data_IF_055213304132
#
_entry.id   IF_055213304132
#
_cell.length_a   1.000
_cell.length_b   1.000
_cell.length_c   1.000
_cell.angle_alpha   90.00
_cell.angle_beta   90.00
_cell.angle_gamma   90.00
#
_symmetry.space_group_name_H-M   'P 1'
#
loop_
_entity.id
_entity.type
_entity.pdbx_description
1 polymer ?
#
# COMPACT_ATOMS: atom_id res chain seq x y z
N UNK A 1 -6.36 -4.09 -2.99
CA UNK A 1 -5.09 -4.41 -2.03
C UNK A 1 -5.12 -4.20 -0.21
N UNK A 2 -4.42 -4.41 0.55
CA UNK A 2 -4.39 -3.87 1.66
C UNK A 2 -3.88 -2.57 1.31
N UNK A 3 -3.18 -2.01 0.72
CA UNK A 3 -2.95 -0.39 0.36
C UNK A 3 -4.38 0.12 -0.07
N UNK A 4 -5.03 -0.37 -0.52
CA UNK A 4 -5.88 0.51 -1.43
C UNK A 4 -6.93 0.48 -0.64
N UNK A 5 -7.02 0.19 0.80
CA UNK A 5 -8.61 0.43 1.74
C UNK A 5 -8.78 1.70 1.69
N UNK A 6 -10.04 2.30 1.70
CA UNK A 6 -10.65 3.55 1.72
C UNK A 6 -10.40 4.01 3.46
N UNK A 7 -10.26 3.28 3.67
CA UNK A 7 -9.47 3.37 5.65
C UNK A 7 -8.27 4.11 5.67
N UNK A 8 -7.88 4.62 6.26
CA UNK A 8 -6.20 5.04 6.30
C UNK A 8 -5.80 4.33 7.11
N UNK A 9 -6.49 4.29 8.70
CA UNK A 9 -6.21 3.94 9.89
C UNK A 9 -5.03 3.43 9.86
N UNK A 10 -4.52 1.79 9.41
CA UNK A 10 -3.43 1.06 9.18
C UNK A 10 -2.37 1.91 8.30
N UNK A 11 -2.33 2.51 7.92
CA UNK A 11 -1.49 3.40 6.97
C UNK A 11 -0.77 4.05 8.11
N UNK A 12 -1.63 4.97 8.47
CA UNK A 12 -0.89 6.00 9.62
C UNK A 12 -0.75 5.13 10.53
N UNK A 13 -1.01 4.17 11.05
CA UNK A 13 -0.13 3.82 12.02
C UNK A 13 1.10 3.29 11.50
N UNK A 14 1.48 2.39 10.92
CA UNK A 14 2.61 2.20 10.10
C UNK A 14 3.18 3.99 10.08
N UNK A 15 3.24 4.43 9.09
CA UNK A 15 3.51 5.95 9.04
C UNK A 15 3.94 6.39 9.97
N UNK A 16 3.70 6.59 11.16
CA UNK A 16 4.32 6.80 12.34
C UNK A 16 5.34 6.22 12.72
N UNK A 17 5.43 5.00 12.49
CA UNK A 17 6.60 4.10 13.20
C UNK A 17 7.64 3.54 12.14
N UNK A 18 7.57 3.95 10.87
CA UNK A 18 8.07 3.10 9.68
C UNK A 18 8.45 4.48 8.17
N UNK A 19 9.30 3.83 7.81
CA UNK A 19 9.32 4.35 6.59
C UNK A 19 9.03 3.69 5.33
N UNK A 20 8.20 4.10 4.33
CA UNK A 20 7.85 3.04 3.23
C UNK A 20 9.47 3.20 2.33
N UNK A 21 10.24 2.27 2.10
CA UNK A 21 11.23 2.07 1.30
C UNK A 21 10.74 1.79 -0.08
N UNK A 22 9.81 1.03 0.03
CA UNK A 22 9.33 0.36 -1.45
C UNK A 22 8.11 -0.38 -1.04
N UNK A 23 7.09 -0.92 -1.87
CA UNK A 23 6.22 -1.68 -2.36
C UNK A 23 5.84 -2.50 -3.61
N UNK A 24 5.37 -3.53 -3.64
CA UNK A 24 5.43 -4.06 -5.32
C UNK A 24 3.64 -4.98 -4.98
N UNK A 25 3.26 -4.44 -6.49
CA UNK A 25 1.76 -5.50 -6.34
C UNK A 25 1.91 -6.71 -6.71
N UNK A 26 1.18 -7.88 -6.06
CA UNK A 26 1.48 -9.14 -6.91
C UNK A 26 0.52 -9.39 -7.93
N UNK A 27 0.58 -9.95 -9.20
CA UNK A 27 -0.72 -10.54 -9.55
C UNK A 27 -1.32 -11.47 -8.69
N UNK A 28 -2.82 -11.23 -9.15
CA UNK A 28 -4.08 -11.50 -8.65
C UNK A 28 -4.01 -12.91 -8.63
N UNK A 29 -3.28 -13.65 -9.06
CA UNK A 29 -3.32 -15.20 -9.34
C UNK A 29 -2.15 -15.71 -8.29
N UNK A 30 -1.70 -15.22 -8.01
CA UNK A 30 -0.14 -15.18 -6.96
C UNK A 30 -0.37 -16.18 -5.24
N UNK A 31 -1.51 -16.56 -5.38
CA UNK A 31 -2.28 -17.46 -4.54
C UNK A 31 -3.05 -18.43 -5.45
N UNK A 32 -3.07 -18.19 -6.58
CA UNK A 32 -4.40 -19.39 -6.62
C UNK A 32 -4.06 -20.45 -6.84
N UNK A 33 -2.65 -21.03 -7.11
CA UNK A 33 -2.32 -22.63 -7.28
C UNK A 33 -2.15 -23.25 -5.31
N UNK A 34 -1.86 -22.46 -4.32
CA UNK A 34 -1.05 -22.59 -3.42
C UNK A 34 -2.62 -22.27 -2.12
N UNK A 35 -3.60 -21.44 -2.38
CA UNK A 35 -4.31 -21.28 -1.46
C UNK A 35 -5.29 -21.31 -2.38
N UNK A 36 -5.95 -21.10 -3.69
CA UNK A 36 -7.16 -21.24 -4.47
C UNK A 36 -7.66 -20.26 -4.84
N UNK A 37 -7.42 -19.06 -4.38
CA UNK A 37 -7.56 -17.53 -3.96
C UNK A 37 -7.41 -16.65 -5.16
N UNK A 38 -7.96 -15.98 -5.81
CA UNK A 38 -7.57 -14.93 -6.55
C UNK A 38 -7.87 -13.57 -6.24
N UNK A 39 -6.60 -13.16 -4.87
CA UNK A 39 -6.66 -11.97 -4.58
C UNK A 39 -5.64 -11.11 -5.05
N UNK A 40 -5.81 -9.78 -5.10
CA UNK A 40 -4.86 -9.07 -5.10
C UNK A 40 -4.25 -8.48 -4.07
N UNK A 41 -3.25 -9.09 -3.59
CA UNK A 41 -1.51 -9.02 -2.39
C UNK A 41 -0.74 -7.85 -2.66
N UNK A 42 -0.35 -7.22 -1.89
CA UNK A 42 0.82 -6.20 -2.17
C UNK A 42 1.90 -6.51 -0.64
N UNK A 43 3.27 -6.48 -1.06
CA UNK A 43 4.42 -6.60 -0.02
C UNK A 43 4.79 -5.25 0.13
N UNK A 44 5.14 -4.77 1.06
CA UNK A 44 5.49 -3.92 1.54
C UNK A 44 7.05 -3.81 1.82
N UNK A 45 7.97 -3.49 2.39
CA UNK A 45 9.21 -2.93 2.78
C UNK A 45 9.49 -1.53 3.46
N UNK A 46 9.61 -1.88 4.61
CA UNK A 46 9.43 -0.49 5.59
C UNK A 46 10.28 -0.94 6.46
N UNK A 47 11.41 0.82 6.46
CA UNK A 47 12.36 0.71 7.75
C UNK A 47 11.79 1.28 8.90
N UNK A 48 12.30 0.61 9.90
CA UNK A 48 11.77 0.98 11.33
C UNK A 48 12.08 2.57 11.54
N UNK A 49 11.68 3.51 12.15
CA UNK A 49 11.96 4.59 12.62
C UNK A 49 11.74 4.48 14.26
N UNK A 50 13.42 4.93 14.39
CA UNK A 50 14.10 4.80 16.18
C UNK A 50 13.16 5.45 17.11
N UNK A 51 12.08 6.53 16.64
CA UNK A 51 11.05 7.36 17.54
C UNK A 51 9.82 7.33 16.91
N UNK A 52 8.65 7.26 17.14
CA UNK A 52 7.07 7.56 16.52
C UNK A 52 7.45 8.94 15.93
N UNK A 53 6.82 9.65 14.95
CA UNK A 53 6.69 10.65 14.75
C UNK A 53 5.51 10.97 13.93
N UNK A 54 4.72 12.36 13.92
CA UNK A 54 3.50 12.49 13.55
C UNK A 54 4.24 12.66 11.94
N UNK A 55 3.78 12.23 11.08
CA UNK A 55 3.89 12.27 9.96
C UNK A 55 2.67 11.78 9.03
N UNK A 56 2.03 12.75 7.97
CA UNK A 56 1.39 12.13 7.01
C UNK A 56 2.02 12.17 5.67
N UNK A 57 2.59 11.32 5.26
CA UNK A 57 3.33 10.98 3.71
C UNK A 57 2.28 11.00 3.04
N UNK A 58 2.35 10.92 1.51
CA UNK A 58 1.51 11.08 0.94
C UNK A 58 1.01 9.31 0.39
N UNK A 59 1.49 8.24 0.64
CA UNK A 59 1.20 6.60 0.37
C UNK A 59 0.17 6.96 1.69
N UNK A 60 0.05 7.61 2.60
CA UNK A 60 -1.01 6.92 3.15
C UNK A 60 -2.26 7.34 3.13
N UNK A 61 -2.15 8.22 1.95
CA UNK A 61 -3.63 8.17 0.78
C UNK A 61 -4.31 7.53 0.19
N UNK A 62 -5.64 7.47 -0.81
CA UNK A 62 -5.83 7.64 -1.76
C UNK A 62 -5.84 8.20 -3.22
N UNK A 63 -5.30 7.60 -4.32
CA UNK A 63 -5.55 8.81 -5.61
C UNK A 63 -6.33 7.81 -6.42
N UNK A 64 -6.94 8.49 -7.68
CA UNK A 64 -7.93 8.24 -8.68
C UNK A 64 -7.31 7.91 -9.66
N UNK A 65 -7.50 6.64 -10.69
CA UNK A 65 -6.87 6.91 -11.90
C UNK A 65 -8.12 7.32 -12.81
N UNK A 66 -6.96 7.16 -14.04
CA UNK A 66 -8.00 8.00 -15.47
C UNK A 66 -9.28 7.02 -15.56
N UNK A 67 -9.28 6.07 -15.00
CA UNK A 67 -10.62 5.03 -14.91
C UNK A 67 -11.77 5.31 -13.84
N UNK A 68 -11.37 6.37 -13.08
CA UNK A 68 -11.89 6.42 -11.72
C UNK A 68 -12.09 5.44 -10.29
N UNK A 69 -10.56 4.46 -11.11
CA UNK A 69 -10.76 3.72 -9.10
C UNK A 69 -9.76 4.15 -8.63
N UNK A 70 -10.34 3.91 -7.34
CA UNK A 70 -9.56 4.33 -6.16
C UNK A 70 -8.16 3.27 -5.83
N UNK A 71 -7.01 3.74 -5.87
CA UNK A 71 -5.90 3.14 -6.05
C UNK A 71 -4.94 4.35 -4.69
N UNK A 72 -3.88 3.40 -4.01
CA UNK A 72 -3.17 3.96 -3.22
C UNK A 72 -2.18 4.98 -3.94
N UNK A 73 -1.85 6.30 -3.13
CA UNK A 73 -0.97 7.31 -3.93
C UNK A 73 0.33 7.00 -4.44
N UNK A 74 1.11 5.72 -3.73
CA UNK A 74 2.33 5.24 -3.83
C UNK A 74 1.97 4.26 -5.28
N UNK A 75 1.64 3.71 -5.57
CA UNK A 75 0.97 2.49 -6.07
C UNK A 75 0.32 3.33 -7.42
N UNK A 76 -0.09 4.52 -7.55
CA UNK A 76 0.14 5.61 -8.54
C UNK A 76 1.05 6.44 -9.01
N UNK A 77 2.03 6.56 -8.21
CA UNK A 77 3.53 7.52 -8.70
C UNK A 77 4.09 6.59 -9.30
N UNK A 78 4.52 5.10 -9.21
CA UNK A 78 5.45 4.31 -9.45
C UNK A 78 4.94 3.82 -11.02
N UNK A 79 3.81 3.83 -11.44
CA UNK A 79 3.16 3.73 -12.74
C UNK A 79 3.56 4.59 -13.90
N UNK A 80 3.81 5.66 -13.42
CA UNK A 80 4.01 7.09 -14.23
C UNK A 80 5.32 6.41 -14.76
#
# INVERSE_FOLDING_TARGET
GTLDKANPTIRKYLAERAELVGAVRLPNTAFKDNAGTEVTADILFLQKRERKIDIEPDWVHLGVTENGIAVNSYLQSIRR
#
